data_IF_681175786794
#
_entry.id   IF_681175786794
#
_cell.length_a   1.000
_cell.length_b   1.000
_cell.length_c   1.000
_cell.angle_alpha   90.00
_cell.angle_beta   90.00
_cell.angle_gamma   90.00
#
_symmetry.space_group_name_H-M   'P 1'
#
loop_
_entity.id
_entity.type
_entity.pdbx_description
1 polymer ?
#
# COMPACT_ATOMS: atom_id res chain seq x y z
N UNK A 1 2.73 -9.03 -0.84
CA UNK A 1 1.77 -8.91 -1.78
C UNK A 1 1.08 -9.92 -2.56
N UNK A 2 2.39 -10.40 -3.53
CA UNK A 2 2.02 -11.73 -3.93
C UNK A 2 1.00 -12.92 -3.91
N UNK A 3 1.73 -13.68 -2.58
CA UNK A 3 1.30 -14.86 -1.94
C UNK A 3 -0.34 -14.53 -1.56
N UNK A 4 -0.19 -13.25 -0.75
CA UNK A 4 -1.67 -12.78 -0.13
C UNK A 4 -2.37 -12.18 -1.29
N UNK A 5 -2.33 -11.74 -1.94
CA UNK A 5 -3.27 -10.98 -2.99
C UNK A 5 -3.43 -12.46 -3.98
N UNK A 6 -2.74 -13.34 -4.58
CA UNK A 6 -3.14 -14.14 -4.76
C UNK A 6 -3.85 -15.53 -4.60
N UNK A 7 -3.56 -15.59 -3.23
CA UNK A 7 -4.71 -16.74 -2.47
C UNK A 7 -6.08 -15.91 -2.21
N UNK A 8 -6.30 -14.77 -2.41
CA UNK A 8 -7.87 -14.33 -2.64
C UNK A 8 -8.06 -14.59 -3.69
N UNK A 9 -7.49 -14.58 -5.05
CA UNK A 9 -7.45 -14.53 -6.22
C UNK A 9 -8.32 -16.23 -6.36
N UNK A 10 -6.77 -17.02 -6.29
CA UNK A 10 -7.35 -18.49 -6.10
C UNK A 10 -8.54 -18.80 -6.11
N UNK A 11 -8.85 -18.26 -4.42
CA UNK A 11 -10.14 -18.29 -4.13
C UNK A 11 -11.33 -17.90 -4.70
N UNK A 12 -11.41 -17.88 -6.04
CA UNK A 12 -12.09 -17.44 -6.63
C UNK A 12 -12.90 -15.97 -6.33
N UNK A 13 -12.28 -15.30 -6.04
CA UNK A 13 -12.74 -13.29 -5.92
C UNK A 13 -12.72 -13.17 -7.51
N UNK A 14 -13.81 -12.28 -7.72
CA UNK A 14 -14.13 -11.80 -9.01
C UNK A 14 -12.66 -10.04 -9.31
N UNK A 15 -12.92 -10.17 -8.35
CA UNK A 15 -11.76 -8.84 -7.91
C UNK A 15 -11.05 -8.65 -6.85
N UNK A 16 -10.21 -8.49 -7.06
CA UNK A 16 -8.91 -8.23 -5.81
C UNK A 16 -8.38 -6.96 -5.98
N UNK A 17 -8.88 -5.98 -4.95
CA UNK A 17 -8.02 -4.97 -4.74
C UNK A 17 -7.03 -4.91 -3.85
N UNK A 18 -6.02 -4.31 -4.46
CA UNK A 18 -4.46 -4.37 -3.26
C UNK A 18 -4.87 -3.06 -2.59
N UNK A 19 -3.81 -3.08 -1.62
CA UNK A 19 -4.29 -2.06 -0.37
C UNK A 19 -3.98 -0.99 -0.64
N UNK A 20 -4.22 0.26 0.54
CA UNK A 20 -3.87 1.32 0.13
C UNK A 20 -2.22 1.65 -0.44
N UNK A 21 -2.28 2.15 -1.44
CA UNK A 21 -0.45 2.37 -2.18
C UNK A 21 -0.72 4.02 -2.03
N UNK A 22 0.39 4.45 -1.46
CA UNK A 22 0.64 5.94 -1.64
C UNK A 22 1.54 6.58 -2.60
N UNK A 23 0.40 7.43 -3.00
CA UNK A 23 1.15 8.04 -4.51
C UNK A 23 2.05 8.59 -4.32
N UNK A 24 2.98 9.35 -3.06
CA UNK A 24 3.69 9.85 -2.79
C UNK A 24 4.58 9.41 -1.28
N UNK A 25 5.75 9.32 -1.36
CA UNK A 25 6.41 8.67 0.30
C UNK A 25 5.86 9.32 1.61
N UNK A 26 5.71 10.28 1.69
CA UNK A 26 4.94 10.64 2.84
C UNK A 26 3.34 11.05 3.14
N UNK A 27 2.68 10.67 1.42
CA UNK A 27 1.30 9.87 1.58
C UNK A 27 1.09 8.38 2.08
N UNK A 28 1.95 7.89 3.11
CA UNK A 28 2.05 6.40 3.51
C UNK A 28 1.81 6.54 4.73
N UNK A 29 0.80 5.40 5.17
CA UNK A 29 0.34 5.75 6.83
C UNK A 29 1.64 5.03 7.47
N UNK A 30 1.68 4.15 7.54
CA UNK A 30 3.18 3.68 8.17
C UNK A 30 4.51 3.44 6.86
N UNK A 31 5.52 3.57 7.83
CA UNK A 31 6.70 3.67 6.83
C UNK A 31 6.66 1.55 5.86
N UNK A 32 5.92 1.06 6.24
CA UNK A 32 5.71 -0.15 5.69
C UNK A 32 4.95 -0.36 4.58
N UNK A 33 4.19 1.07 4.53
CA UNK A 33 3.08 0.74 3.68
C UNK A 33 3.60 0.89 1.76
N UNK A 34 2.54 0.51 1.14
CA UNK A 34 3.17 0.46 -0.51
C UNK A 34 2.61 1.50 -0.81
N UNK A 35 3.53 1.61 -1.98
CA UNK A 35 4.35 2.66 -2.71
C UNK A 35 4.20 2.64 -4.28
N UNK A 36 3.53 3.54 -5.06
CA UNK A 36 3.45 3.69 -6.94
C UNK A 36 4.01 5.12 -7.01
N UNK A 37 5.15 5.59 -5.96
CA UNK A 37 5.30 7.43 -6.73
C UNK A 37 6.88 7.36 -7.38
N UNK A 38 6.93 5.85 -8.29
CA UNK A 38 8.41 6.16 -8.67
C UNK A 38 8.99 4.76 -9.84
N UNK A 39 9.07 5.01 -10.91
CA UNK A 39 8.85 3.44 -11.68
C UNK A 39 9.55 2.22 -11.30
N UNK A 40 10.76 2.39 -10.04
CA UNK A 40 10.83 0.96 -9.20
C UNK A 40 9.89 0.12 -8.74
N UNK A 41 8.44 0.76 -8.65
CA UNK A 41 7.27 -0.13 -8.19
C UNK A 41 6.44 -0.76 -9.32
N UNK A 42 6.69 -0.24 -10.37
CA UNK A 42 5.91 -0.72 -11.95
C UNK A 42 5.85 -2.25 -11.89
N UNK A 43 7.19 -2.77 -11.59
CA UNK A 43 7.66 -4.31 -12.20
C UNK A 43 7.13 -5.09 -10.87
N UNK A 44 7.64 -5.24 -9.58
CA UNK A 44 6.95 -5.73 -8.80
C UNK A 44 5.45 -5.67 -8.60
N UNK A 45 4.97 -4.75 -8.66
CA UNK A 45 3.19 -4.40 -9.04
C UNK A 45 2.52 -5.05 -10.19
N UNK A 46 3.06 -5.11 -11.20
CA UNK A 46 2.36 -5.50 -12.07
C UNK A 46 2.72 -7.56 -12.82
N UNK A 47 3.64 -7.83 -11.98
CA UNK A 47 4.03 -9.14 -11.53
C UNK A 47 2.79 -9.78 -10.24
N UNK A 48 2.09 -8.60 -9.56
CA UNK A 48 1.42 -8.99 -8.84
C UNK A 48 -0.03 -9.26 -9.75
N UNK A 49 -0.78 -7.84 -10.16
CA UNK A 49 -1.72 -7.80 -11.17
C UNK A 49 -1.63 -9.07 -12.33
N UNK A 50 -0.60 -9.28 -12.62
CA UNK A 50 -0.61 -10.42 -13.63
C UNK A 50 -0.74 -12.00 -13.17
N UNK A 51 -0.79 -12.13 -12.06
CA UNK A 51 -1.14 -13.16 -10.91
C UNK A 51 -2.39 -13.32 -11.47
N UNK A 52 -2.89 -11.85 -9.61
CA UNK A 52 -4.28 -12.12 -9.95
C UNK A 52 -5.16 -12.72 -11.24
N UNK A 53 -4.88 -11.82 -12.09
CA UNK A 53 -5.55 -11.75 -13.28
C UNK A 53 -5.21 -13.48 -14.09
N UNK A 54 -4.10 -13.97 -13.92
CA UNK A 54 -4.11 -15.49 -14.16
C UNK A 54 -4.79 -16.65 -13.46
N UNK A 55 -5.40 -16.07 -12.17
CA UNK A 55 -6.28 -16.75 -11.58
C UNK A 55 -7.95 -16.55 -11.51
N UNK A 56 -8.10 -15.63 -12.78
CA UNK A 56 -9.46 -15.63 -13.56
C UNK A 56 -10.14 -14.42 -12.72
N UNK A 57 -9.23 -13.29 -11.88
CA UNK A 57 -9.88 -12.21 -10.80
C UNK A 57 -8.82 -11.14 -11.43
N UNK A 58 -10.31 -9.66 -11.73
CA UNK A 58 -9.83 -8.49 -11.91
C UNK A 58 -8.67 -8.05 -11.09
N UNK A 59 -7.56 -7.40 -11.55
CA UNK A 59 -6.65 -6.78 -10.19
C UNK A 59 -7.33 -5.31 -10.55
N UNK A 60 -7.12 -4.78 -9.24
CA UNK A 60 -7.47 -3.13 -8.73
C UNK A 60 -6.94 -2.77 -8.04
N UNK A 61 -6.30 -1.69 -7.78
CA UNK A 61 -5.49 -0.41 -6.38
C UNK A 61 -5.95 0.28 -6.13
N UNK A 62 -6.04 0.61 -5.17
CA UNK A 62 -6.54 1.68 -4.40
C UNK A 62 -4.79 3.07 -3.79
N UNK A 63 -5.60 3.92 -4.70
CA UNK A 63 -4.06 5.04 -4.18
C UNK A 63 -4.76 5.42 -3.36
N UNK A 64 -3.95 6.04 -2.62
CA UNK A 64 -3.83 6.67 -1.69
C UNK A 64 -3.33 7.69 -0.84
N UNK A 65 -3.44 8.84 -0.01
CA UNK A 65 -2.52 9.44 0.65
C UNK A 65 -2.94 9.79 1.89
N UNK A 66 -2.50 9.54 2.80
CA UNK A 66 -2.73 9.30 4.42
C UNK A 66 -3.02 10.95 5.08
N UNK A 67 -2.51 11.63 4.19
CA UNK A 67 -2.92 13.43 5.01
C UNK A 67 -2.14 13.46 6.42
N UNK A 68 -2.96 14.10 7.42
CA UNK A 68 -2.88 14.52 8.84
C UNK A 68 -2.63 13.04 9.08
N UNK A 69 -3.31 11.68 9.20
CA UNK A 69 -2.10 10.53 9.65
C UNK A 69 -1.81 9.79 9.03
N UNK A 70 -0.53 10.19 8.40
CA UNK A 70 0.68 9.22 7.86
C UNK A 70 1.16 9.09 9.19
N UNK A 71 2.19 8.87 8.81
CA UNK A 71 3.68 8.73 9.88
C UNK A 71 3.54 8.23 11.39
N UNK A 72 2.44 6.95 11.03
CA UNK A 72 1.87 6.23 11.91
C UNK A 72 2.94 4.97 11.89
N UNK A 73 2.97 4.44 13.44
CA UNK A 73 3.79 2.65 13.33
C UNK A 73 2.31 2.17 13.31
N UNK A 74 3.14 1.05 12.58
CA UNK A 74 2.21 -0.22 12.40
C UNK A 74 1.20 -0.57 13.70
N UNK A 75 -0.54 -0.79 13.32
CA UNK A 75 -1.19 -1.21 14.01
C UNK A 75 -0.98 -1.98 15.51
N UNK A 76 0.08 -2.82 15.12
CA UNK A 76 0.62 -4.00 16.00
C UNK A 76 1.57 -3.54 16.91
N UNK A 77 2.08 -2.61 16.27
CA UNK A 77 3.51 -1.52 17.52
C UNK A 77 3.13 -0.58 17.92
N UNK A 78 1.16 -0.39 18.10
CA UNK A 78 0.70 0.58 18.93
C UNK A 78 0.17 1.97 18.16
N UNK A 79 0.38 1.54 16.52
CA UNK A 79 -0.30 2.69 16.38
C UNK A 79 0.01 4.28 16.72
N UNK A 80 1.02 4.74 16.94
CA UNK A 80 1.98 5.59 17.61
C UNK A 80 2.23 6.26 16.25
N UNK A 81 2.54 7.97 16.66
CA UNK A 81 3.17 8.86 15.37
C UNK A 81 4.48 8.55 15.66
N UNK A 82 5.15 8.21 14.45
CA UNK A 82 6.63 7.99 14.51
C UNK A 82 7.21 9.49 14.17
N UNK A 83 8.18 9.94 14.34
CA UNK A 83 8.49 11.20 14.65
C UNK A 83 10.32 11.04 13.75
N UNK A 84 10.52 11.83 13.24
CA UNK A 84 11.67 12.21 12.18
C UNK A 84 12.56 11.48 12.17
N UNK A 85 13.07 11.59 14.09
CA UNK A 85 14.38 10.83 14.39
C UNK A 85 14.36 9.64 14.66
N UNK A 86 12.99 8.96 14.18
CA UNK A 86 12.78 7.60 14.56
C UNK A 86 12.50 7.11 12.96
N UNK A 87 12.85 7.64 11.97
CA UNK A 87 12.36 7.31 10.73
C UNK A 87 11.04 7.27 9.97
N UNK A 88 10.33 8.83 11.14
CA UNK A 88 8.73 9.35 10.26
C UNK A 88 9.05 10.37 9.44
N UNK A 89 8.40 11.30 9.44
CA UNK A 89 7.94 12.24 8.73
C UNK A 89 7.19 13.79 8.84
N UNK A 90 6.98 14.27 8.40
CA UNK A 90 6.27 15.76 8.93
C UNK A 90 4.84 15.22 7.79
N UNK A 91 3.45 14.83 8.37
CA UNK A 91 2.58 14.94 7.71
C UNK A 91 1.82 16.03 7.31
N UNK A 92 1.21 16.36 6.09
CA UNK A 92 0.86 17.45 5.32
C UNK A 92 -1.04 17.37 5.75
N UNK A 93 -1.87 18.54 5.52
CA UNK A 93 -2.81 18.37 5.48
C UNK A 93 -3.50 20.11 5.20
N UNK A 94 -4.76 19.93 4.79
CA UNK A 94 -5.68 21.26 4.55
C UNK A 94 -5.29 21.89 5.68
N UNK A 95 -5.15 22.11 6.52
CA UNK A 95 -5.42 22.94 7.60
C UNK A 95 -4.85 21.91 8.94
#
# INVERSE_FOLDING_TARGET
HLVHLGARAAGGAGLVIVEATAVEPRGRISPQDLGIWDDRHVAPLARVADFIRSQGAVPAIQLAHAGRKASMARPWEGGRLVEPRAGGWTPVAPS
#
